data_IF_230013123400
#
_entry.id   IF_230013123400
#
_cell.length_a   1.000
_cell.length_b   1.000
_cell.length_c   1.000
_cell.angle_alpha   90.00
_cell.angle_beta   90.00
_cell.angle_gamma   90.00
#
_symmetry.space_group_name_H-M   'P 1'
#
loop_
_entity.id
_entity.type
_entity.pdbx_description
1 polymer ?
#
# COMPACT_ATOMS: atom_id res chain seq x y z
N UNK A 1 101.94 -62.05 -26.45
CA UNK A 1 100.54 -62.07 -26.75
C UNK A 1 99.27 -61.92 -25.58
N UNK A 2 100.06 -61.66 -24.41
CA UNK A 2 98.70 -61.50 -23.15
C UNK A 2 98.46 -60.27 -23.13
N UNK A 3 99.39 -58.86 -24.06
CA UNK A 3 99.50 -57.28 -23.64
C UNK A 3 98.25 -57.28 -25.40
N UNK A 4 98.03 -58.14 -26.25
CA UNK A 4 97.51 -57.31 -26.94
C UNK A 4 95.83 -57.90 -26.93
N UNK A 5 95.41 -59.26 -26.14
CA UNK A 5 93.93 -59.40 -25.07
C UNK A 5 93.41 -58.49 -25.12
N UNK A 6 94.73 -57.74 -23.43
CA UNK A 6 93.59 -56.46 -23.07
C UNK A 6 93.96 -55.66 -23.64
N UNK A 7 94.24 -55.36 -24.65
CA UNK A 7 94.07 -53.89 -25.62
C UNK A 7 92.48 -54.26 -26.34
N UNK A 8 92.27 -55.13 -26.45
CA UNK A 8 91.06 -55.36 -27.77
C UNK A 8 89.83 -55.52 -25.84
N UNK A 9 90.27 -56.47 -25.12
CA UNK A 9 89.05 -55.69 -23.96
C UNK A 9 88.55 -54.59 -23.71
N UNK A 10 90.00 -53.87 -23.43
CA UNK A 10 89.77 -52.44 -23.00
C UNK A 10 88.65 -51.63 -24.24
N UNK A 11 88.74 -51.88 -25.60
CA UNK A 11 88.19 -51.70 -26.78
C UNK A 11 86.88 -52.02 -27.00
N UNK A 12 86.65 -52.85 -26.12
CA UNK A 12 85.23 -53.81 -26.09
C UNK A 12 84.19 -53.03 -25.18
N UNK A 13 85.34 -53.11 -24.16
CA UNK A 13 84.62 -52.26 -23.45
C UNK A 13 84.29 -50.86 -23.15
N UNK A 14 85.16 -50.13 -23.84
CA UNK A 14 84.71 -48.34 -24.20
C UNK A 14 83.87 -48.38 -24.94
N UNK A 15 83.77 -49.23 -26.63
CA UNK A 15 82.27 -49.46 -27.00
C UNK A 15 81.06 -50.06 -26.51
N UNK A 16 80.88 -51.01 -25.30
CA UNK A 16 79.64 -50.83 -24.43
C UNK A 16 79.15 -49.48 -24.00
N UNK A 17 80.55 -48.99 -23.25
CA UNK A 17 80.13 -47.66 -22.84
C UNK A 17 79.68 -46.60 -23.47
N UNK A 18 80.34 -46.41 -24.52
CA UNK A 18 79.59 -45.48 -25.65
C UNK A 18 78.54 -46.21 -26.11
N UNK A 19 78.01 -46.98 -26.37
CA UNK A 19 76.86 -47.72 -26.61
C UNK A 19 76.10 -47.55 -25.33
N UNK A 20 75.82 -47.92 -24.34
CA UNK A 20 75.02 -47.43 -23.28
C UNK A 20 75.24 -45.90 -22.89
N UNK A 21 76.08 -45.12 -23.14
CA UNK A 21 76.16 -43.72 -22.77
C UNK A 21 74.78 -43.07 -24.00
N UNK A 22 75.11 -43.51 -25.01
CA UNK A 22 74.02 -43.45 -26.23
C UNK A 22 72.73 -43.98 -25.82
N UNK A 23 72.51 -45.14 -25.26
CA UNK A 23 71.20 -45.41 -24.83
C UNK A 23 70.40 -44.75 -23.94
N UNK A 24 71.40 -43.96 -22.87
CA UNK A 24 70.90 -42.65 -21.43
C UNK A 24 70.55 -41.88 -22.36
N UNK A 25 71.27 -41.07 -23.46
CA UNK A 25 70.92 -39.99 -23.64
C UNK A 25 69.62 -40.28 -24.46
N UNK A 26 69.17 -41.21 -25.73
CA UNK A 26 68.19 -41.50 -25.94
C UNK A 26 66.98 -41.61 -24.46
N UNK A 27 66.72 -41.93 -23.75
CA UNK A 27 66.41 -42.43 -22.84
C UNK A 27 65.95 -40.78 -22.38
N UNK A 28 66.96 -39.95 -21.83
CA UNK A 28 66.59 -38.61 -21.63
C UNK A 28 66.04 -38.15 -22.32
N UNK A 29 66.09 -37.83 -23.57
CA UNK A 29 65.79 -37.20 -24.69
C UNK A 29 63.96 -37.83 -24.27
N UNK A 30 63.72 -39.04 -24.59
CA UNK A 30 62.32 -39.74 -24.70
C UNK A 30 61.74 -39.18 -23.41
N UNK A 31 62.12 -39.08 -22.39
CA UNK A 31 61.83 -38.35 -20.81
C UNK A 31 61.82 -37.19 -21.49
N UNK A 32 62.68 -35.96 -21.87
CA UNK A 32 62.12 -34.91 -22.09
C UNK A 32 61.14 -34.18 -22.59
N UNK A 33 60.97 -35.42 -24.08
CA UNK A 33 59.82 -35.16 -24.93
C UNK A 33 58.49 -36.01 -24.49
N UNK A 34 58.54 -36.36 -23.80
CA UNK A 34 57.30 -36.85 -22.86
C UNK A 34 57.07 -36.08 -21.64
N UNK A 35 57.84 -35.20 -21.21
CA UNK A 35 57.56 -34.43 -20.48
C UNK A 35 56.62 -33.01 -20.57
N UNK A 36 57.51 -32.96 -22.01
CA UNK A 36 56.66 -31.82 -22.62
C UNK A 36 55.26 -32.19 -23.39
N UNK A 37 55.25 -33.33 -23.93
CA UNK A 37 53.95 -33.80 -24.13
C UNK A 37 53.05 -33.88 -23.05
N UNK A 38 53.22 -34.26 -21.70
CA UNK A 38 52.52 -34.49 -20.50
C UNK A 38 52.16 -32.84 -20.41
N UNK A 39 53.32 -32.23 -19.95
CA UNK A 39 52.64 -30.53 -19.91
C UNK A 39 51.72 -30.13 -20.86
N UNK A 40 51.92 -30.67 -22.26
CA UNK A 40 50.76 -30.11 -23.04
C UNK A 40 49.52 -30.78 -22.73
N UNK A 41 49.68 -32.03 -22.63
CA UNK A 41 48.18 -32.65 -22.22
C UNK A 41 47.96 -31.79 -21.11
N UNK A 42 48.19 -31.88 -19.96
CA UNK A 42 48.28 -30.97 -18.91
C UNK A 42 47.48 -30.26 -18.66
N UNK A 43 47.82 -28.77 -19.79
CA UNK A 43 47.56 -27.73 -20.43
C UNK A 43 46.64 -27.62 -20.98
N UNK A 44 46.04 -28.49 -22.10
CA UNK A 44 44.79 -29.18 -22.73
C UNK A 44 43.57 -29.44 -21.74
N UNK A 45 44.33 -30.27 -20.53
CA UNK A 45 43.33 -30.42 -19.79
C UNK A 45 42.62 -29.09 -18.89
N UNK A 46 43.41 -28.00 -18.95
CA UNK A 46 43.22 -26.74 -18.29
C UNK A 46 42.61 -26.08 -18.81
N UNK A 47 42.73 -25.94 -20.38
CA UNK A 47 42.06 -24.83 -21.30
C UNK A 47 41.54 -25.40 -22.74
N UNK A 48 40.25 -25.51 -22.23
CA UNK A 48 39.56 -25.97 -23.70
C UNK A 48 38.28 -26.86 -24.11
N UNK A 49 37.17 -26.72 -23.83
CA UNK A 49 35.82 -27.54 -24.73
C UNK A 49 36.66 -28.76 -25.32
N UNK A 50 36.26 -29.78 -24.59
CA UNK A 50 35.37 -30.99 -24.88
C UNK A 50 35.00 -31.70 -23.50
N UNK A 51 34.08 -32.58 -23.25
CA UNK A 51 33.39 -33.37 -22.44
C UNK A 51 33.90 -34.51 -21.87
N UNK A 52 34.75 -34.18 -21.42
CA UNK A 52 35.54 -35.43 -19.99
C UNK A 52 34.39 -35.05 -19.31
N UNK A 53 32.93 -35.56 -18.42
CA UNK A 53 32.31 -35.12 -17.53
C UNK A 53 33.07 -34.66 -16.27
N UNK A 54 32.57 -33.78 -15.65
CA UNK A 54 32.80 -33.10 -14.61
C UNK A 54 32.62 -33.69 -13.10
N UNK A 55 32.50 -35.20 -13.42
CA UNK A 55 32.09 -35.57 -12.39
C UNK A 55 32.94 -35.69 -11.02
N UNK A 56 33.23 -35.34 -10.04
CA UNK A 56 33.79 -35.67 -8.97
C UNK A 56 34.99 -36.43 -9.00
N UNK A 57 34.60 -38.13 -8.87
CA UNK A 57 34.99 -38.73 -9.21
C UNK A 57 36.00 -39.34 -10.19
N UNK A 58 35.67 -38.56 -11.55
CA UNK A 58 36.96 -38.74 -12.57
C UNK A 58 38.15 -37.68 -12.36
N UNK A 59 38.08 -37.09 -11.45
CA UNK A 59 39.32 -36.05 -10.83
C UNK A 59 39.70 -37.21 -10.01
N UNK A 60 39.38 -37.66 -9.02
CA UNK A 60 40.07 -38.59 -7.98
C UNK A 60 40.82 -39.34 -8.67
N UNK A 61 40.16 -40.75 -9.32
CA UNK A 61 40.87 -41.21 -10.24
C UNK A 61 42.00 -40.68 -11.32
N UNK A 62 42.04 -39.91 -11.96
CA UNK A 62 42.99 -39.00 -12.33
C UNK A 62 44.15 -38.63 -11.64
N UNK A 63 43.63 -38.42 -10.36
CA UNK A 63 44.36 -38.08 -9.44
C UNK A 63 45.44 -39.10 -8.78
N UNK A 64 45.31 -40.15 -8.78
CA UNK A 64 45.45 -41.45 -8.33
C UNK A 64 45.98 -42.12 -9.10
N UNK A 65 45.86 -42.31 -10.36
CA UNK A 65 46.60 -42.35 -11.64
C UNK A 65 47.90 -41.68 -11.95
N UNK A 66 48.01 -40.56 -11.55
CA UNK A 66 48.75 -40.02 -12.09
C UNK A 66 50.21 -40.47 -10.81
N UNK A 67 49.40 -39.81 -9.53
CA UNK A 67 50.11 -40.49 -8.25
C UNK A 67 50.68 -41.81 -8.43
N UNK A 68 50.49 -42.63 -9.22
CA UNK A 68 50.92 -44.01 -9.27
C UNK A 68 52.23 -43.94 -10.22
N UNK A 69 51.69 -43.22 -11.74
CA UNK A 69 52.66 -42.80 -12.63
C UNK A 69 54.30 -42.32 -12.13
N UNK A 70 53.76 -41.02 -11.51
CA UNK A 70 55.10 -40.46 -10.76
C UNK A 70 55.90 -41.24 -9.68
N UNK A 71 55.36 -41.93 -9.12
CA UNK A 71 55.64 -43.13 -8.62
C UNK A 71 56.16 -44.16 -8.63
N UNK A 72 56.23 -44.57 -10.36
CA UNK A 72 57.10 -45.73 -10.89
C UNK A 72 58.23 -44.86 -11.56
N UNK A 73 57.47 -43.07 -11.74
CA UNK A 73 58.97 -42.44 -12.60
C UNK A 73 60.00 -42.42 -11.74
N UNK A 74 59.48 -42.16 -10.81
CA UNK A 74 60.73 -41.68 -9.56
C UNK A 74 61.16 -43.20 -9.32
N UNK A 75 61.01 -44.15 -8.68
CA UNK A 75 61.61 -45.56 -8.77
C UNK A 75 62.58 -45.90 -10.17
N UNK A 76 61.95 -45.63 -11.34
CA UNK A 76 62.84 -45.82 -12.01
C UNK A 76 64.26 -44.88 -12.53
N UNK A 77 63.75 -43.46 -12.35
CA UNK A 77 65.15 -42.59 -12.17
C UNK A 77 66.06 -43.10 -11.40
N UNK A 78 65.63 -43.39 -9.74
CA UNK A 78 66.57 -43.05 -8.71
C UNK A 78 67.18 -44.66 -9.31
N UNK A 79 66.89 -45.51 -9.43
CA UNK A 79 67.70 -46.89 -9.89
C UNK A 79 68.52 -46.42 -11.22
N UNK A 80 68.45 -45.91 -12.12
CA UNK A 80 69.16 -44.82 -13.10
C UNK A 80 70.31 -44.08 -12.91
N UNK A 81 69.75 -43.29 -11.51
CA UNK A 81 70.79 -42.68 -11.03
C UNK A 81 71.87 -43.56 -10.28
N UNK A 82 71.20 -44.18 -9.17
CA UNK A 82 72.39 -45.39 -8.53
C UNK A 82 73.43 -46.18 -9.43
N UNK A 83 72.91 -46.50 -10.63
CA UNK A 83 73.53 -47.40 -12.11
C UNK A 83 74.93 -46.55 -12.62
N UNK A 84 73.94 -45.29 -12.67
CA UNK A 84 75.04 -44.02 -13.19
C UNK A 84 76.17 -43.43 -12.09
N UNK A 85 75.72 -43.55 -11.16
CA UNK A 85 76.73 -43.25 -10.02
C UNK A 85 77.92 -44.08 -9.65
N UNK A 86 77.34 -45.52 -9.69
CA UNK A 86 78.13 -46.26 -9.09
C UNK A 86 79.30 -46.72 -10.55
N UNK A 87 78.66 -47.00 -11.60
CA UNK A 87 79.57 -46.80 -12.67
C UNK A 87 80.86 -45.50 -12.82
N UNK A 88 80.56 -44.51 -12.93
CA UNK A 88 81.21 -43.47 -12.62
C UNK A 88 82.40 -43.49 -11.02
N UNK A 89 81.92 -44.03 -10.06
CA UNK A 89 82.83 -44.36 -8.97
C UNK A 89 83.75 -45.47 -9.64
N UNK A 90 83.53 -46.57 -10.49
CA UNK A 90 84.49 -47.24 -10.90
C UNK A 90 85.42 -46.66 -11.91
N UNK A 91 84.95 -45.68 -12.61
CA UNK A 91 85.74 -45.26 -13.61
C UNK A 91 86.78 -44.00 -13.20
N UNK A 92 86.58 -43.88 -12.12
CA UNK A 92 87.45 -42.60 -11.13
C UNK A 92 88.95 -42.97 -11.04
N UNK A 93 89.88 -42.55 -11.43
CA UNK A 93 91.29 -42.65 -11.01
C UNK A 93 91.50 -41.04 -10.53
N UNK A 94 92.29 -41.32 -9.45
CA UNK A 94 92.30 -42.81 -8.33
C UNK A 94 90.80 -43.01 -7.50
N UNK A 95 90.90 -44.28 -7.44
CA UNK A 95 89.71 -45.46 -6.41
C UNK A 95 89.42 -44.65 -5.25
N UNK A 96 88.44 -44.01 -5.35
CA UNK A 96 87.69 -43.01 -4.23
C UNK A 96 87.94 -44.45 -2.76
N UNK A 97 88.61 -43.72 -2.07
CA UNK A 97 88.58 -44.61 -0.62
C UNK A 97 87.61 -44.29 -0.07
N UNK A 98 86.38 -44.78 0.54
CA UNK A 98 85.57 -44.78 1.28
C UNK A 98 85.93 -45.07 2.47
N UNK A 99 86.10 -44.25 3.34
CA UNK A 99 87.16 -44.26 4.42
C UNK A 99 85.47 -44.93 5.63
N UNK A 100 86.18 -46.04 6.49
CA UNK A 100 85.30 -46.49 7.46
C UNK A 100 84.55 -44.58 7.95
N UNK A 101 85.30 -43.57 8.17
CA UNK A 101 84.84 -42.29 9.05
C UNK A 101 83.88 -41.65 8.32
N UNK A 102 83.98 -41.74 6.81
CA UNK A 102 83.09 -41.28 5.60
C UNK A 102 81.73 -41.87 6.16
N UNK A 103 81.17 -42.73 6.09
CA UNK A 103 80.42 -43.40 6.12
C UNK A 103 79.16 -43.59 7.77
N UNK A 104 80.25 -43.06 8.78
CA UNK A 104 79.53 -42.70 10.07
C UNK A 104 79.43 -41.68 9.77
N UNK A 105 79.69 -40.68 9.21
CA UNK A 105 79.18 -39.56 9.15
C UNK A 105 78.36 -39.10 8.45
N UNK A 106 78.30 -40.05 7.09
CA UNK A 106 76.91 -39.49 6.32
C UNK A 106 75.84 -40.58 7.26
N UNK A 107 76.05 -41.77 7.55
CA UNK A 107 74.65 -42.48 8.59
C UNK A 107 74.37 -41.13 9.74
N UNK A 108 75.38 -40.84 9.94
CA UNK A 108 75.17 -39.60 11.73
C UNK A 108 74.13 -38.46 11.03
N UNK A 109 74.41 -37.82 9.47
CA UNK A 109 73.56 -37.10 9.08
C UNK A 109 72.21 -38.10 8.27
N UNK A 110 72.45 -38.37 7.76
CA UNK A 110 70.79 -39.38 7.82
C UNK A 110 70.18 -39.26 8.40
N UNK A 111 70.79 -40.51 10.46
CA UNK A 111 69.81 -40.52 10.81
C UNK A 111 69.52 -38.77 11.76
N UNK A 112 69.49 -37.60 11.73
CA UNK A 112 69.85 -36.33 12.10
C UNK A 112 68.49 -36.19 11.06
N UNK A 113 68.76 -36.40 9.63
CA UNK A 113 67.79 -35.64 8.41
C UNK A 113 66.22 -36.49 8.63
N UNK A 114 67.00 -38.22 9.04
CA UNK A 114 65.27 -38.98 9.08
C UNK A 114 64.35 -38.47 10.36
N UNK A 115 65.07 -37.62 11.76
CA UNK A 115 64.57 -37.58 12.56
C UNK A 115 63.73 -35.83 12.14
N UNK A 116 64.24 -35.50 11.61
CA UNK A 116 63.92 -33.80 11.02
C UNK A 116 62.71 -34.02 10.20
N UNK A 117 62.82 -34.99 9.14
CA UNK A 117 62.08 -35.35 8.29
C UNK A 117 60.41 -35.96 9.34
N UNK A 118 60.74 -37.12 10.01
CA UNK A 118 60.04 -37.39 10.99
C UNK A 118 59.02 -36.42 11.67
N UNK A 119 59.63 -35.29 12.26
CA UNK A 119 58.86 -34.40 12.81
C UNK A 119 58.47 -33.46 12.16
N UNK A 120 58.76 -33.21 11.45
CA UNK A 120 57.75 -32.54 10.34
C UNK A 120 56.34 -33.39 9.94
N UNK A 121 56.86 -34.61 9.14
CA UNK A 121 55.67 -35.22 8.41
C UNK A 121 54.56 -35.39 10.30
N UNK A 122 54.89 -35.24 11.16
CA UNK A 122 53.80 -35.33 12.64
C UNK A 122 53.03 -34.08 12.46
N UNK A 123 53.84 -32.69 12.54
CA UNK A 123 53.37 -31.42 12.49
C UNK A 123 52.57 -31.12 11.38
N UNK A 124 53.08 -31.53 10.25
CA UNK A 124 51.59 -31.87 9.10
C UNK A 124 50.44 -32.34 9.17
N UNK A 125 50.85 -33.60 9.82
CA UNK A 125 49.60 -34.14 10.18
C UNK A 125 48.87 -33.77 11.11
N UNK A 126 49.32 -33.44 12.20
CA UNK A 126 48.75 -32.44 12.99
C UNK A 126 47.84 -31.17 12.41
N UNK A 127 48.88 -30.56 11.74
CA UNK A 127 48.01 -29.24 11.14
C UNK A 127 46.83 -29.13 10.15
N UNK A 128 46.68 -30.81 9.20
CA UNK A 128 45.86 -30.98 8.84
C UNK A 128 44.98 -31.69 9.77
N UNK A 129 44.66 -32.02 10.66
CA UNK A 129 43.93 -32.33 11.69
C UNK A 129 43.09 -31.38 11.99
N UNK A 130 44.09 -30.47 12.76
CA UNK A 130 43.38 -29.20 12.77
C UNK A 130 42.44 -28.12 11.78
N UNK A 131 43.45 -27.71 10.81
CA UNK A 131 42.32 -27.71 9.42
C UNK A 131 41.22 -28.28 9.77
N UNK A 132 41.22 -29.64 8.99
CA UNK A 132 40.06 -30.28 9.19
C UNK A 132 39.24 -29.66 10.39
N UNK A 133 39.36 -30.14 11.23
CA UNK A 133 38.47 -29.74 12.49
C UNK A 133 37.98 -27.95 12.34
N UNK A 134 38.62 -27.41 11.97
CA UNK A 134 38.55 -26.05 12.55
C UNK A 134 37.22 -25.82 11.40
N UNK A 135 37.51 -26.56 9.75
CA UNK A 135 36.34 -26.54 8.43
C UNK A 135 35.28 -26.91 8.52
N UNK A 136 35.12 -27.98 9.34
CA UNK A 136 33.85 -28.63 10.24
C UNK A 136 33.12 -27.59 11.23
N UNK A 137 33.98 -27.22 12.10
CA UNK A 137 33.22 -26.14 13.11
C UNK A 137 32.86 -24.74 12.50
N UNK A 138 33.89 -24.51 11.44
CA UNK A 138 33.13 -23.17 10.51
C UNK A 138 31.78 -23.71 9.46
N UNK A 139 31.69 -24.74 9.30
CA UNK A 139 30.86 -24.87 8.32
C UNK A 139 29.14 -25.25 9.33
N UNK A 140 29.77 -25.77 10.61
CA UNK A 140 28.32 -25.84 11.34
C UNK A 140 28.13 -24.15 12.11
N UNK A 141 29.10 -23.33 12.11
CA UNK A 141 28.89 -22.31 12.34
C UNK A 141 27.84 -21.19 10.92
N UNK A 142 28.27 -21.75 10.16
CA UNK A 142 27.67 -20.72 9.34
C UNK A 142 26.28 -21.50 8.27
N UNK A 143 26.37 -22.67 9.20
CA UNK A 143 24.67 -23.26 8.84
C UNK A 143 23.87 -22.61 9.70
N UNK A 144 24.27 -22.43 11.05
CA UNK A 144 23.91 -22.01 12.09
C UNK A 144 23.42 -20.44 12.07
N UNK A 145 24.54 -19.50 11.68
CA UNK A 145 24.23 -18.54 10.63
C UNK A 145 22.82 -18.43 9.85
N UNK A 146 23.05 -19.29 9.08
CA UNK A 146 21.90 -19.14 7.86
C UNK A 146 20.85 -19.62 8.72
N UNK A 147 19.99 -20.29 9.06
CA UNK A 147 19.04 -20.47 9.83
C UNK A 147 18.39 -19.22 11.03
N UNK A 148 19.75 -18.76 11.89
CA UNK A 148 19.34 -17.23 12.26
C UNK A 148 19.19 -16.74 11.44
N UNK A 149 19.80 -16.10 10.12
CA UNK A 149 19.73 -15.23 9.17
C UNK A 149 18.11 -15.25 8.81
N UNK A 150 17.73 -16.27 8.53
CA UNK A 150 16.04 -16.70 8.11
C UNK A 150 15.28 -16.45 8.87
N UNK A 151 15.14 -17.13 10.03
CA UNK A 151 14.37 -16.43 11.22
C UNK A 151 14.14 -14.72 11.36
N UNK A 152 15.53 -14.32 11.24
CA UNK A 152 15.10 -12.51 11.58
C UNK A 152 14.55 -11.96 10.18
N UNK A 153 14.51 -12.91 8.72
CA UNK A 153 13.58 -12.95 7.80
C UNK A 153 12.34 -12.43 8.09
N UNK A 154 11.74 -13.91 8.48
CA UNK A 154 10.67 -13.90 9.03
C UNK A 154 10.09 -13.30 10.03
N UNK A 155 10.84 -12.65 11.01
CA UNK A 155 10.40 -11.98 12.08
C UNK A 155 10.14 -10.45 11.52
N UNK A 156 11.39 -9.79 10.78
CA UNK A 156 11.55 -8.88 9.91
C UNK A 156 9.62 -8.65 8.93
N UNK A 157 9.48 -9.53 8.82
CA UNK A 157 8.31 -9.48 7.73
C UNK A 157 7.09 -9.48 8.57
N UNK A 158 7.03 -10.36 9.63
CA UNK A 158 6.20 -10.06 10.61
C UNK A 158 6.18 -8.55 11.36
N UNK A 159 7.35 -7.98 11.70
CA UNK A 159 7.52 -6.75 12.18
C UNK A 159 6.52 -5.79 11.63
N UNK A 160 6.92 -5.76 9.55
CA UNK A 160 6.29 -4.84 8.63
C UNK A 160 5.19 -5.12 8.42
N UNK A 161 4.29 -6.26 8.42
CA UNK A 161 3.13 -7.12 8.79
C UNK A 161 2.30 -6.30 10.04
N UNK A 162 2.49 -6.35 11.12
CA UNK A 162 2.35 -5.45 11.99
C UNK A 162 1.91 -3.85 12.39
N UNK A 163 3.42 -3.26 11.77
CA UNK A 163 3.33 -2.26 11.27
C UNK A 163 2.12 -1.57 10.62
N UNK A 164 1.66 -1.87 9.51
CA UNK A 164 0.72 -2.08 8.76
C UNK A 164 -0.68 -2.12 9.38
N UNK A 165 -1.07 -2.79 9.62
CA UNK A 165 -1.94 -3.37 10.58
C UNK A 165 -2.47 -2.02 11.88
N UNK A 166 -1.25 -1.56 12.60
CA UNK A 166 -0.89 -0.72 13.12
C UNK A 166 -1.36 0.47 12.65
N UNK A 167 -0.80 0.91 11.76
CA UNK A 167 -1.41 1.88 10.71
C UNK A 167 -2.17 2.30 10.28
N UNK A 168 -3.28 0.79 10.06
CA UNK A 168 -4.84 1.16 9.42
C UNK A 168 -5.76 1.32 10.92
N UNK A 169 -5.24 0.69 12.05
CA UNK A 169 -6.20 0.67 13.41
C UNK A 169 -5.60 2.71 13.92
N UNK A 170 -4.99 3.19 13.59
CA UNK A 170 -4.66 4.69 13.81
C UNK A 170 -5.87 5.13 12.38
N UNK A 171 -6.19 5.15 10.95
CA UNK A 171 -6.73 5.60 10.20
C UNK A 171 -8.01 5.22 10.99
N UNK A 172 -8.37 3.93 11.17
CA UNK A 172 -9.84 3.92 12.08
C UNK A 172 -10.26 4.77 12.98
N UNK A 173 -9.48 4.67 13.96
CA UNK A 173 -9.37 5.84 15.64
C UNK A 173 -9.72 7.26 14.71
N UNK A 174 -8.56 7.50 14.20
CA UNK A 174 -9.21 9.09 13.25
C UNK A 174 -10.56 9.45 12.48
N UNK A 175 -10.69 8.60 12.39
CA UNK A 175 -12.32 7.99 11.22
C UNK A 175 -13.45 8.31 11.95
N UNK A 176 -13.50 7.79 13.58
CA UNK A 176 -13.90 7.79 13.85
C UNK A 176 -14.26 8.65 14.82
N UNK A 177 -12.55 9.45 14.89
CA UNK A 177 -12.69 10.51 16.07
C UNK A 177 -13.40 12.09 15.22
N UNK A 178 -13.32 11.89 13.83
CA UNK A 178 -14.04 12.82 13.28
C UNK A 178 -15.55 12.54 13.30
N UNK A 179 -15.65 11.28 12.99
CA UNK A 179 -17.26 11.45 12.98
C UNK A 179 -17.97 11.62 14.47
N UNK A 180 -17.31 11.43 15.29
CA UNK A 180 -17.91 11.71 16.81
C UNK A 180 -17.34 13.17 16.58
N UNK A 181 -16.69 14.12 16.18
CA UNK A 181 -16.76 15.67 16.09
C UNK A 181 -17.69 16.16 15.27
N UNK A 182 -18.37 15.36 14.52
CA UNK A 182 -18.96 15.83 13.12
C UNK A 182 -20.86 15.83 14.18
N UNK A 183 -20.90 14.13 14.72
CA UNK A 183 -22.25 13.97 15.75
C UNK A 183 -22.27 14.85 16.92
N UNK A 184 -21.10 15.19 17.57
CA UNK A 184 -21.01 16.19 18.81
C UNK A 184 -21.94 17.56 18.00
N UNK A 185 -21.46 17.70 17.54
CA UNK A 185 -21.65 19.45 16.69
C UNK A 185 -23.08 19.45 15.87
N UNK A 186 -23.06 18.25 15.60
CA UNK A 186 -24.83 17.97 14.96
C UNK A 186 -26.02 18.04 16.18
N UNK A 187 -25.18 17.26 17.42
CA UNK A 187 -25.92 17.61 18.63
C UNK A 187 -26.08 18.42 19.09
N UNK A 188 -25.20 19.93 19.31
CA UNK A 188 -25.09 20.88 19.48
C UNK A 188 -26.52 22.06 19.09
N UNK A 189 -25.70 21.58 17.63
CA UNK A 189 -26.95 22.50 16.49
C UNK A 189 -28.31 21.95 16.93
N UNK A 190 -28.65 20.97 17.22
CA UNK A 190 -30.08 20.08 17.72
C UNK A 190 -30.64 21.05 18.83
N UNK A 191 -29.44 21.00 20.10
CA UNK A 191 -29.69 21.02 20.96
C UNK A 191 -30.59 22.81 20.82
N UNK A 192 -29.75 23.99 20.57
CA UNK A 192 -30.06 25.00 20.33
C UNK A 192 -31.09 25.30 19.49
N UNK A 193 -31.25 24.54 18.51
CA UNK A 193 -32.87 24.80 18.01
C UNK A 193 -33.68 24.20 19.16
N UNK A 194 -33.42 23.07 19.37
CA UNK A 194 -34.59 22.91 20.84
C UNK A 194 -34.60 23.88 21.57
N UNK A 195 -33.60 24.93 22.25
CA UNK A 195 -33.58 26.16 22.94
C UNK A 195 -34.72 26.90 22.29
N UNK A 196 -34.35 27.22 21.01
CA UNK A 196 -34.98 28.34 20.12
C UNK A 196 -36.88 27.85 20.46
N UNK A 197 -37.20 26.50 19.88
CA UNK A 197 -38.19 26.46 20.14
C UNK A 197 -39.00 26.50 21.29
N UNK A 198 -38.28 26.17 22.26
CA UNK A 198 -39.29 25.71 23.62
C UNK A 198 -39.03 27.51 23.75
N UNK A 199 -38.15 28.74 23.71
CA UNK A 199 -38.18 29.83 23.73
C UNK A 199 -40.00 30.44 23.06
N UNK A 200 -39.98 30.07 21.74
CA UNK A 200 -40.93 30.20 20.50
C UNK A 200 -42.12 29.71 21.45
N UNK A 201 -42.47 28.66 21.85
CA UNK A 201 -43.17 28.13 22.91
C UNK A 201 -43.98 29.10 23.67
N UNK A 202 -43.18 29.31 24.29
CA UNK A 202 -43.17 30.18 25.40
C UNK A 202 -44.06 31.25 25.35
N UNK A 203 -43.68 32.17 24.22
CA UNK A 203 -43.92 33.17 23.75
C UNK A 203 -45.72 32.37 22.67
N UNK A 204 -45.91 32.04 22.52
CA UNK A 204 -47.19 31.56 22.09
C UNK A 204 -48.10 30.90 23.14
N UNK A 205 -47.16 30.49 24.43
CA UNK A 205 -48.44 30.58 25.76
C UNK A 205 -48.60 31.51 25.91
N UNK A 206 -48.17 32.70 26.19
CA UNK A 206 -48.17 33.42 26.64
C UNK A 206 -49.42 34.59 25.75
N UNK A 207 -49.03 34.52 24.49
CA UNK A 207 -49.97 34.76 23.23
C UNK A 207 -51.20 34.43 23.47
N UNK A 208 -51.36 33.32 23.81
CA UNK A 208 -52.75 32.26 24.00
C UNK A 208 -53.38 33.49 25.39
N UNK A 209 -52.59 33.06 26.32
CA UNK A 209 -53.48 33.68 27.43
C UNK A 209 -53.76 35.18 27.21
N UNK A 210 -53.13 35.69 26.69
CA UNK A 210 -53.71 37.54 26.17
C UNK A 210 -54.65 37.12 25.38
N UNK A 211 -54.96 36.51 24.30
CA UNK A 211 -56.35 36.41 23.90
C UNK A 211 -57.28 35.41 24.38
N UNK A 212 -56.98 34.60 25.15
CA UNK A 212 -58.43 34.12 26.07
C UNK A 212 -58.80 35.29 27.28
N UNK A 213 -57.63 36.12 27.55
CA UNK A 213 -58.08 37.47 28.31
C UNK A 213 -59.04 38.43 27.93
N UNK A 214 -58.89 38.50 26.39
CA UNK A 214 -59.31 39.25 25.37
C UNK A 214 -60.70 38.59 25.45
N UNK A 215 -60.57 37.87 25.05
CA UNK A 215 -62.18 37.09 24.40
C UNK A 215 -63.20 36.89 25.79
N UNK A 216 -62.45 36.87 27.22
CA UNK A 216 -63.20 36.47 28.21
C UNK A 216 -63.91 38.08 28.49
N UNK A 217 -62.94 39.14 28.35
CA UNK A 217 -63.30 40.62 28.51
C UNK A 217 -64.64 40.85 27.24
N UNK A 218 -63.87 40.48 25.95
CA UNK A 218 -65.31 40.84 24.86
C UNK A 218 -66.61 40.16 25.32
N UNK A 219 -66.42 38.80 25.63
CA UNK A 219 -67.45 38.24 26.09
C UNK A 219 -68.24 38.57 27.06
N UNK A 220 -67.82 39.23 28.29
CA UNK A 220 -68.32 39.92 29.22
C UNK A 220 -69.43 41.45 29.02
N UNK A 221 -68.16 42.10 27.90
CA UNK A 221 -69.10 43.08 27.63
C UNK A 221 -70.09 42.69 26.10
N UNK A 222 -70.24 41.46 25.50
CA UNK A 222 -71.37 41.45 24.70
C UNK A 222 -72.73 41.08 25.48
N UNK A 223 -72.12 40.21 26.83
CA UNK A 223 -73.21 40.11 27.79
C UNK A 223 -73.95 40.73 28.26
N UNK A 224 -73.15 42.03 29.13
CA UNK A 224 -73.33 42.86 29.01
C UNK A 224 -74.13 43.98 28.36
N UNK A 225 -74.01 44.10 27.03
CA UNK A 225 -74.29 44.50 25.86
C UNK A 225 -76.11 44.04 25.57
N UNK A 226 -75.90 42.89 25.83
CA UNK A 226 -77.32 42.08 25.40
C UNK A 226 -78.02 41.96 26.72
N UNK A 227 -77.63 42.54 27.66
CA UNK A 227 -77.99 42.68 29.25
C UNK A 227 -79.15 44.39 29.27
N UNK A 228 -78.38 45.21 28.36
CA UNK A 228 -78.73 46.55 28.32
C UNK A 228 -79.81 46.66 27.17
N UNK A 229 -79.92 45.77 26.29
CA UNK A 229 -80.41 45.76 25.03
C UNK A 229 -82.06 45.17 25.53
N UNK A 230 -81.72 43.89 26.43
CA UNK A 230 -82.91 43.62 26.91
C UNK A 230 -83.61 44.50 28.10
N UNK A 231 -83.35 45.38 28.52
CA UNK A 231 -83.52 46.59 29.52
C UNK A 231 -84.64 47.95 28.68
N UNK A 232 -84.10 47.82 27.41
CA UNK A 232 -84.61 48.97 26.77
C UNK A 232 -86.25 48.94 27.11
N UNK A 233 -86.68 50.38 26.80
CA UNK A 233 -88.18 50.77 27.34
C UNK A 233 -89.05 50.65 26.13
N UNK A 234 -90.08 49.67 25.79
CA UNK A 234 -90.54 49.39 25.11
C UNK A 234 -91.31 50.30 24.15
N UNK A 235 -91.10 51.47 24.81
CA UNK A 235 -91.87 53.08 24.28
C UNK A 235 -90.56 53.24 22.98
N UNK A 236 -89.68 52.90 22.64
CA UNK A 236 -88.36 53.70 22.33
C UNK A 236 -88.27 52.39 20.89
N UNK A 237 -88.70 51.32 20.83
CA UNK A 237 -88.86 50.06 19.42
C UNK A 237 -89.64 50.49 18.66
N UNK A 238 -90.89 50.79 19.36
CA UNK A 238 -91.65 51.03 18.74
C UNK A 238 -91.62 52.61 17.60
N UNK A 239 -90.43 53.38 18.02
CA UNK A 239 -90.32 54.41 17.57
C UNK A 239 -89.02 54.19 15.88
N UNK A 240 -88.17 53.11 16.31
CA UNK A 240 -87.56 52.86 15.64
C UNK A 240 -87.85 51.50 14.77
N UNK A 241 -89.10 51.11 14.90
CA UNK A 241 -89.87 50.70 13.77
C UNK A 241 -90.50 51.32 12.62
N UNK A 242 -90.44 52.33 13.25
CA UNK A 242 -90.79 53.60 11.42
C UNK A 242 -89.70 54.10 11.41
N UNK A 243 -88.46 53.94 11.61
CA UNK A 243 -87.47 55.14 11.05
C UNK A 243 -86.45 53.68 10.49
N UNK A 244 -86.61 52.56 10.46
CA UNK A 244 -86.35 51.61 9.41
C UNK A 244 -87.13 51.87 8.09
N UNK A 245 -88.12 51.86 7.68
CA UNK A 245 -88.59 52.25 6.52
C UNK A 245 -88.09 53.69 5.96
N UNK A 246 -87.46 53.95 6.31
CA UNK A 246 -87.10 55.40 5.66
C UNK A 246 -85.28 55.66 5.88
N UNK A 247 -84.76 54.92 6.42
CA UNK A 247 -83.09 54.66 5.88
C UNK A 247 -82.88 54.06 4.73
N UNK A 248 -82.85 54.47 3.41
CA UNK A 248 -82.09 53.59 2.63
C UNK A 248 -80.64 53.32 3.21
N UNK A 249 -80.28 52.09 3.53
CA UNK A 249 -78.98 51.83 3.99
C UNK A 249 -78.00 51.48 2.80
N UNK A 250 -77.17 52.66 2.72
CA UNK A 250 -75.57 52.93 2.38
C UNK A 250 -75.25 51.75 3.16
N UNK A 251 -75.24 50.77 2.64
CA UNK A 251 -73.99 50.04 2.85
C UNK A 251 -72.41 50.50 3.28
N UNK A 252 -71.27 50.57 3.78
CA UNK A 252 -70.14 50.83 4.38
C UNK A 252 -69.37 50.01 3.43
N UNK A 253 -68.82 50.18 2.25
CA UNK A 253 -67.01 49.49 2.07
C UNK A 253 -67.29 48.77 2.06
N UNK A 254 -67.36 47.47 1.23
CA UNK A 254 -66.58 46.61 1.22
C UNK A 254 -65.03 46.69 0.35
N UNK A 255 -64.10 47.10 1.62
CA UNK A 255 -62.79 46.85 1.00
C UNK A 255 -62.30 45.12 0.34
N UNK A 256 -62.46 44.98 -0.46
CA UNK A 256 -62.66 44.12 -1.53
C UNK A 256 -60.82 43.94 -1.44
N UNK A 257 -59.99 42.96 -0.79
CA UNK A 257 -58.11 43.31 -1.52
C UNK A 257 -58.66 42.07 -1.88
N UNK A 258 -57.34 42.45 -3.32
CA UNK A 258 -56.82 41.68 -4.29
C UNK A 258 -55.26 41.38 -4.48
N UNK A 259 -54.89 40.17 -3.87
CA UNK A 259 -53.78 40.57 -3.23
C UNK A 259 -52.89 39.51 -4.68
N UNK A 260 -52.52 39.82 -5.75
CA UNK A 260 -51.89 39.42 -6.76
C UNK A 260 -51.11 39.12 -6.52
N UNK A 261 -49.79 38.10 -6.62
CA UNK A 261 -48.35 38.32 -6.44
C UNK A 261 -48.02 38.59 -7.86
N UNK A 262 -47.29 39.50 -6.80
CA UNK A 262 -46.82 40.32 -8.00
C UNK A 262 -46.92 42.01 -8.29
N UNK A 263 -46.27 42.77 -7.26
CA UNK A 263 -46.61 44.67 -7.41
C UNK A 263 -47.91 45.49 -8.11
N UNK A 264 -47.62 46.57 -6.85
CA UNK A 264 -48.98 47.21 -6.57
C UNK A 264 -50.91 46.98 -6.68
N UNK A 265 -50.72 47.27 -5.39
CA UNK A 265 -52.29 46.82 -4.91
C UNK A 265 -52.71 48.04 -5.39
N UNK A 266 -54.08 48.16 -6.20
CA UNK A 266 -54.53 49.06 -6.52
C UNK A 266 -56.54 49.17 -5.79
N UNK A 267 -56.93 50.31 -4.64
CA UNK A 267 -57.91 50.38 -4.15
C UNK A 267 -59.11 50.60 -5.33
N UNK A 268 -59.88 49.80 -5.32
CA UNK A 268 -60.79 50.72 -6.41
C UNK A 268 -62.49 51.15 -5.58
N UNK A 269 -63.26 51.80 -5.77
CA UNK A 269 -64.47 52.32 -5.16
C UNK A 269 -65.72 52.25 -6.21
N UNK A 270 -66.74 50.98 -6.05
CA UNK A 270 -67.74 50.46 -6.21
C UNK A 270 -68.68 50.93 -5.32
N UNK A 271 -69.95 51.98 -6.09
CA UNK A 271 -71.01 52.34 -5.61
C UNK A 271 -72.13 51.17 -6.13
N UNK A 272 -72.73 50.41 -5.50
CA UNK A 272 -74.02 49.38 -5.97
C UNK A 272 -75.08 49.77 -5.36
N UNK A 273 -75.97 49.73 -6.44
CA UNK A 273 -77.24 49.88 -5.51
C UNK A 273 -78.27 48.84 -5.87
N UNK A 274 -78.59 48.65 -4.36
CA UNK A 274 -79.58 47.37 -4.14
C UNK A 274 -80.52 47.51 -4.03
N UNK A 275 -82.15 46.80 -5.08
CA UNK A 275 -83.27 46.74 -4.17
C UNK A 275 -83.33 46.03 -3.33
N UNK A 276 -83.98 46.38 -2.18
CA UNK A 276 -83.63 45.96 -0.36
C UNK A 276 -84.92 45.10 -0.39
N UNK A 277 -85.75 44.54 -1.60
CA UNK A 277 -86.57 43.86 -1.37
C UNK A 277 -86.67 42.15 -2.06
N UNK A 278 -85.86 42.53 -3.49
CA UNK A 278 -84.91 41.59 -3.65
C UNK A 278 -83.15 40.77 -3.82
N UNK A 279 -83.46 41.66 -3.27
CA UNK A 279 -81.12 41.83 -3.07
C UNK A 279 -80.70 41.68 -4.31
N UNK A 280 -81.37 42.22 -5.31
CA UNK A 280 -81.34 42.33 -6.81
C UNK A 280 -80.53 43.62 -7.26
N UNK A 281 -79.13 43.62 -7.83
CA UNK A 281 -78.39 45.26 -8.27
C UNK A 281 -79.36 45.66 -9.15
N UNK A 282 -79.53 46.88 -9.13
CA UNK A 282 -80.27 47.93 -9.62
C UNK A 282 -79.49 48.66 -10.40
N UNK A 283 -78.34 49.05 -9.80
CA UNK A 283 -77.30 49.89 -10.65
C UNK A 283 -75.70 49.64 -9.99
N UNK A 284 -74.83 49.93 -10.69
CA UNK A 284 -73.46 50.05 -10.03
C UNK A 284 -72.69 51.33 -10.93
N UNK A 285 -72.03 52.06 -10.52
CA UNK A 285 -71.47 53.25 -10.84
C UNK A 285 -69.87 53.20 -9.83
N UNK A 286 -68.58 53.50 -10.80
CA UNK A 286 -67.25 53.39 -10.04
C UNK A 286 -67.06 54.77 -9.89
N UNK A 287 -66.63 55.19 -8.64
CA UNK A 287 -66.59 56.01 -8.07
C UNK A 287 -65.18 57.15 -8.60
N UNK A 288 -63.79 55.90 -9.18
CA UNK A 288 -62.39 56.26 -9.47
C UNK A 288 -62.70 56.44 -11.07
N UNK A 289 -62.48 58.00 -11.97
CA UNK A 289 -62.51 58.20 -12.62
C UNK A 289 -61.51 58.22 -14.05
N UNK A 290 -60.49 57.51 -13.26
CA UNK A 290 -59.48 56.78 -14.23
C UNK A 290 -60.06 55.56 -14.81
N UNK A 291 -60.49 54.77 -14.27
CA UNK A 291 -60.59 53.19 -14.89
C UNK A 291 -61.94 53.26 -15.49
N UNK A 292 -61.58 52.40 -17.03
CA UNK A 292 -62.82 51.92 -17.64
C UNK A 292 -63.68 50.70 -16.48
N UNK A 293 -64.88 50.46 -16.82
CA UNK A 293 -65.71 49.52 -16.16
C UNK A 293 -64.88 48.21 -16.77
N UNK A 294 -64.67 48.15 -17.95
CA UNK A 294 -64.06 47.21 -18.85
C UNK A 294 -63.30 46.38 -17.95
N UNK A 295 -62.44 46.88 -17.42
CA UNK A 295 -60.83 46.87 -16.97
C UNK A 295 -61.06 45.82 -15.31
N UNK A 296 -62.14 46.75 -14.41
CA UNK A 296 -62.47 46.31 -13.41
C UNK A 296 -63.47 44.32 -13.94
N UNK A 297 -64.05 44.27 -15.13
CA UNK A 297 -65.16 42.83 -15.66
C UNK A 297 -64.28 41.85 -15.79
N UNK A 298 -62.57 42.26 -16.81
CA UNK A 298 -61.65 41.56 -16.96
C UNK A 298 -60.69 41.17 -16.05
N UNK A 299 -61.00 41.67 -14.98
CA UNK A 299 -60.19 40.67 -13.92
C UNK A 299 -61.17 40.02 -13.03
N UNK A 300 -62.26 40.25 -13.05
CA UNK A 300 -63.46 39.26 -12.54
C UNK A 300 -63.35 37.92 -13.45
N UNK A 301 -63.38 38.00 -14.86
CA UNK A 301 -63.29 37.18 -15.63
C UNK A 301 -61.56 35.94 -15.61
N UNK A 302 -60.90 36.90 -14.74
CA UNK A 302 -59.39 35.86 -14.58
C UNK A 302 -59.66 35.32 -13.01
N UNK A 303 -60.43 36.04 -12.27
CA UNK A 303 -60.93 35.12 -10.56
C UNK A 303 -61.82 33.74 -10.89
N UNK A 304 -62.47 34.16 -11.83
CA UNK A 304 -63.82 33.09 -12.32
C UNK A 304 -63.49 31.42 -12.55
N UNK A 305 -62.16 31.97 -12.68
CA UNK A 305 -61.63 30.32 -13.51
C UNK A 305 -61.00 29.76 -12.65
N UNK A 306 -60.86 30.96 -11.28
CA UNK A 306 -59.67 30.05 -10.13
C UNK A 306 -60.81 29.68 -8.97
N UNK A 307 -61.98 30.28 -8.50
CA UNK A 307 -62.59 29.68 -7.54
C UNK A 307 -63.85 30.44 -8.21
N UNK A 308 -65.45 29.80 -6.91
CA UNK A 308 -66.68 30.50 -7.48
C UNK A 308 -66.67 31.95 -7.06
N UNK A 309 -67.15 32.91 -7.49
CA UNK A 309 -67.43 34.16 -7.13
C UNK A 309 -68.45 33.98 -6.35
N UNK A 310 -69.11 34.88 -5.49
CA UNK A 310 -70.13 34.97 -4.98
C UNK A 310 -71.45 35.03 -5.81
N UNK A 311 -72.77 35.11 -5.56
CA UNK A 311 -73.78 34.86 -6.66
C UNK A 311 -74.50 36.27 -6.78
N UNK A 312 -73.78 37.55 -5.88
CA UNK A 312 -74.22 38.83 -6.00
C UNK A 312 -73.19 39.62 -7.46
N UNK A 313 -71.96 38.60 -7.47
CA UNK A 313 -71.48 39.37 -8.61
C UNK A 313 -71.69 38.50 -9.86
N UNK A 314 -72.20 37.70 -9.85
CA UNK A 314 -72.66 36.85 -11.10
C UNK A 314 -74.12 37.33 -11.52
N UNK A 315 -74.99 37.77 -10.69
CA UNK A 315 -76.09 38.82 -11.12
C UNK A 315 -76.06 40.52 -11.27
N UNK A 316 -75.05 41.27 -10.77
CA UNK A 316 -74.56 42.07 -11.36
C UNK A 316 -74.14 41.95 -13.13
N UNK A 317 -72.86 40.70 -13.51
CA UNK A 317 -72.06 40.19 -14.80
C UNK A 317 -74.09 40.21 -15.89
N UNK A 318 -74.52 39.46 -15.39
CA UNK A 318 -76.24 39.51 -15.91
C UNK A 318 -76.26 40.46 -16.91
N UNK A 319 -76.78 41.44 -16.29
CA UNK A 319 -77.45 42.64 -15.94
C UNK A 319 -76.62 43.77 -16.79
N UNK A 320 -75.32 43.58 -16.82
CA UNK A 320 -74.45 44.64 -17.73
C UNK A 320 -74.41 44.21 -19.22
N UNK A 321 -74.71 42.69 -19.72
CA UNK A 321 -73.83 42.22 -20.97
C UNK A 321 -75.41 41.92 -21.67
N UNK A 322 -76.82 42.78 -21.31
CA UNK A 322 -78.01 42.63 -21.87
C UNK A 322 -78.47 43.80 -21.82
#
# INVERSE_FOLDING_TARGET
MQSRNQFQDVKNLTQEFITQQQFINRIKEECSQRAVVLSKELSELGGGNQSVDKHPQNFVMAAEFYKDHFAKLKFNYLEQETKERFLKSLMKEPAVEVEQSDNWDIDRQNREAKQKLKAGKLQTIELKREITTLGETLYDSFNDLEKKMEKAGSVCAEIDEMKLTVEEAKQIIDQQTKDFQDINNDMENRRDAISELSWKIEIMEREIEQLESQKYTAEAYAADAIRMANKRDPTVEDLTKWQVITDVVVYPLWQLYFGGMGDEVKLYHLNVLLDPATGIVEDAESLDLECDIRDILDISRRLQREHSLPYLLQSAYARIRS
#
